data_IF_609360177729
#
_entry.id   IF_609360177729
#
_cell.length_a   1.000
_cell.length_b   1.000
_cell.length_c   1.000
_cell.angle_alpha   90.00
_cell.angle_beta   90.00
_cell.angle_gamma   90.00
#
_symmetry.space_group_name_H-M   'P 1'
#
loop_
_entity.id
_entity.type
_entity.pdbx_description
1 polymer ?
#
# COMPACT_ATOMS: atom_id res chain seq x y z
N UNK A 1 2.74 -19.14 -3.33
CA UNK A 1 3.89 -18.65 -2.38
C UNK A 1 3.41 -20.08 -1.77
N UNK A 2 3.97 -20.95 -0.50
CA UNK A 2 3.36 -21.67 0.51
C UNK A 2 3.28 -20.84 1.32
N UNK A 3 2.21 -20.84 2.26
CA UNK A 3 2.07 -20.11 3.55
C UNK A 3 2.53 -21.41 4.75
N UNK A 4 2.50 -21.06 5.47
CA UNK A 4 2.89 -21.47 7.30
C UNK A 4 1.48 -22.25 7.50
N UNK A 5 1.32 -23.97 7.90
CA UNK A 5 0.20 -24.16 8.08
C UNK A 5 -0.61 -23.23 9.64
N UNK A 6 -1.85 -22.73 9.43
CA UNK A 6 -2.63 -22.61 9.98
C UNK A 6 -2.70 -20.90 9.62
N UNK A 7 -1.63 -20.37 8.65
CA UNK A 7 -2.20 -18.99 8.65
C UNK A 7 -3.87 -18.35 7.75
N UNK A 8 -3.76 -17.61 8.27
CA UNK A 8 -5.18 -16.14 8.36
C UNK A 8 -4.78 -15.66 7.72
N UNK A 9 -6.08 -15.13 6.64
CA UNK A 9 -6.16 -13.59 6.03
C UNK A 9 -5.89 -12.86 7.33
N UNK A 10 -5.22 -11.34 6.65
CA UNK A 10 -4.88 -9.95 7.44
C UNK A 10 -5.70 -9.47 6.80
N UNK A 11 -6.76 -8.46 7.31
CA UNK A 11 -6.86 -7.29 6.88
C UNK A 11 -7.08 -6.43 8.32
N UNK A 12 -5.59 -5.44 8.29
CA UNK A 12 -5.75 -4.26 9.61
C UNK A 12 -6.27 -2.89 8.31
N UNK A 13 -6.98 -2.19 9.55
CA UNK A 13 -7.35 -1.31 8.60
C UNK A 13 -5.90 0.62 8.33
N UNK A 14 -5.89 0.83 7.46
CA UNK A 14 -4.90 2.00 7.07
C UNK A 14 -4.48 2.98 8.27
N UNK A 15 -3.31 2.99 8.47
CA UNK A 15 -2.71 4.28 9.41
C UNK A 15 -3.06 5.40 9.33
N UNK A 16 -3.73 6.37 9.86
CA UNK A 16 -4.31 7.74 10.02
C UNK A 16 -2.65 8.90 9.35
N UNK A 17 -3.12 9.22 8.32
CA UNK A 17 -2.45 9.98 7.34
C UNK A 17 -2.99 11.61 7.28
N UNK A 18 -1.72 12.49 6.74
CA UNK A 18 -2.26 13.69 6.63
C UNK A 18 -3.06 13.86 5.09
N UNK A 19 -4.12 15.16 4.98
CA UNK A 19 -3.93 15.18 3.17
C UNK A 19 -3.08 15.20 2.12
N UNK A 20 -2.15 16.18 2.89
CA UNK A 20 -0.49 16.06 2.21
C UNK A 20 0.28 14.77 1.70
N UNK A 21 -0.01 13.88 2.86
CA UNK A 21 0.77 12.45 2.51
C UNK A 21 0.06 11.86 1.73
N UNK A 22 -1.19 11.35 1.83
CA UNK A 22 -2.07 10.55 1.18
C UNK A 22 -2.66 11.47 -0.40
N UNK A 23 -2.04 12.52 -0.74
CA UNK A 23 -2.00 12.74 -2.18
C UNK A 23 -1.15 12.29 -2.93
N UNK A 24 0.35 12.13 -2.21
CA UNK A 24 1.60 11.73 -2.69
C UNK A 24 1.66 10.49 -2.82
N UNK A 25 0.96 9.70 -1.95
CA UNK A 25 0.53 7.92 -1.91
C UNK A 25 -0.64 7.85 -2.93
N UNK A 26 -1.98 8.54 -3.50
CA UNK A 26 -2.21 8.18 -4.72
C UNK A 26 -1.47 8.35 -5.76
N UNK A 27 -0.70 9.85 -6.11
CA UNK A 27 -0.19 9.79 -7.24
C UNK A 27 1.14 8.65 -7.76
N UNK A 28 1.24 8.37 -6.33
CA UNK A 28 2.24 7.01 -6.79
C UNK A 28 1.52 5.81 -7.16
N UNK A 29 0.16 5.69 -6.67
CA UNK A 29 -0.40 4.68 -6.67
C UNK A 29 -1.11 4.36 -8.39
N UNK A 30 -1.26 5.65 -8.62
CA UNK A 30 -1.78 6.02 -10.17
C UNK A 30 -0.65 5.57 -10.66
N UNK A 31 0.28 5.94 -10.81
CA UNK A 31 1.59 5.58 -10.99
C UNK A 31 1.81 3.91 -11.61
N UNK A 32 1.87 3.02 -10.57
CA UNK A 32 1.96 1.76 -10.80
C UNK A 32 1.03 1.43 -10.91
N UNK A 33 -0.39 1.54 -11.23
CA UNK A 33 -1.35 1.23 -11.53
C UNK A 33 -0.86 1.23 -13.41
N UNK A 34 -0.66 2.21 -13.68
CA UNK A 34 -0.63 2.74 -15.34
C UNK A 34 0.80 2.21 -15.51
N UNK A 35 1.69 1.98 -15.05
CA UNK A 35 2.98 0.95 -15.51
C UNK A 35 2.75 -0.70 -15.48
N UNK A 36 1.05 -0.88 -14.85
CA UNK A 36 0.91 -2.62 -14.68
C UNK A 36 1.69 -3.21 -13.43
N UNK A 37 2.45 -2.54 -12.70
CA UNK A 37 3.38 -3.08 -11.31
C UNK A 37 2.24 -3.87 -10.39
N UNK A 38 0.50 -2.85 -10.71
CA UNK A 38 -0.45 -3.10 -9.39
C UNK A 38 -1.23 -3.20 -9.95
N UNK A 39 -2.40 -4.03 -9.48
CA UNK A 39 -3.85 -4.22 -10.29
C UNK A 39 -4.79 -3.58 -8.76
N UNK A 40 -5.77 -3.26 -9.22
CA UNK A 40 -7.34 -3.54 -8.44
C UNK A 40 -7.56 -4.73 -7.76
N UNK A 41 -7.96 -5.21 -6.57
CA UNK A 41 -8.02 -6.72 -5.91
C UNK A 41 -8.96 -6.75 -4.74
N UNK A 42 -9.87 -7.42 -4.83
CA UNK A 42 -10.73 -7.76 -4.05
C UNK A 42 -10.65 -9.37 -3.10
N UNK A 43 -9.20 -8.77 -2.68
CA UNK A 43 -8.65 -9.77 -1.59
C UNK A 43 -9.49 -9.43 -0.13
N UNK A 44 -9.10 -10.81 0.91
CA UNK A 44 -9.63 -11.19 2.47
C UNK A 44 -7.92 -9.97 3.03
N UNK A 45 -6.92 -10.39 2.12
CA UNK A 45 -5.54 -9.98 2.28
C UNK A 45 -5.70 -8.27 2.02
N UNK A 46 -4.73 -7.45 3.34
CA UNK A 46 -4.96 -6.51 3.08
C UNK A 46 -3.79 -5.64 4.56
N UNK A 47 -2.74 -5.34 4.18
CA UNK A 47 -1.95 -4.47 4.83
C UNK A 47 -2.03 -3.36 4.97
N UNK A 48 -1.46 -1.76 5.84
CA UNK A 48 -1.57 -0.95 5.66
C UNK A 48 -0.04 -0.44 5.40
N UNK A 49 0.12 0.45 4.15
CA UNK A 49 1.15 1.61 3.79
C UNK A 49 1.10 2.76 4.31
N UNK A 50 2.26 3.05 4.50
CA UNK A 50 2.64 4.67 4.71
C UNK A 50 3.45 5.22 3.72
N UNK A 51 3.54 6.48 3.96
CA UNK A 51 5.37 7.17 3.45
C UNK A 51 5.77 7.76 4.20
N UNK A 52 7.33 7.15 3.99
CA UNK A 52 8.29 7.78 4.36
C UNK A 52 9.19 9.10 4.32
N UNK A 53 10.03 9.86 4.15
CA UNK A 53 10.83 10.70 3.06
C UNK A 53 12.17 10.51 3.64
N UNK A 54 13.17 10.04 2.55
CA UNK A 54 14.50 10.40 2.50
C UNK A 54 15.09 11.27 1.83
N UNK A 55 16.50 12.34 2.28
CA UNK A 55 16.37 13.34 1.14
C UNK A 55 15.24 14.02 0.75
N UNK A 56 14.35 14.08 0.74
CA UNK A 56 12.97 14.67 0.22
C UNK A 56 12.40 13.95 -0.60
N UNK A 57 12.78 12.71 -1.07
CA UNK A 57 12.04 11.77 -1.89
C UNK A 57 10.96 11.07 -0.83
N UNK A 58 9.77 11.20 -1.88
CA UNK A 58 8.64 10.27 -0.94
C UNK A 58 9.26 8.17 -1.32
N UNK A 59 8.98 7.96 -0.46
CA UNK A 59 9.29 6.21 -0.34
C UNK A 59 7.81 5.97 0.31
N UNK A 60 6.96 4.72 -0.19
CA UNK A 60 5.91 3.91 -0.11
C UNK A 60 6.80 2.43 0.12
#
# INVERSE_FOLDING_TARGET
IPMKPGAKEVSLPPFPTSPVKREVMDAQMDKWIALGVIEPSKSPWGAPAFIVYRNSKPHM
#
